data_IF_027802461744
#
_entry.id   IF_027802461744
#
_cell.length_a   1.000
_cell.length_b   1.000
_cell.length_c   1.000
_cell.angle_alpha   90.00
_cell.angle_beta   90.00
_cell.angle_gamma   90.00
#
_symmetry.space_group_name_H-M   'P 1'
#
loop_
_entity.id
_entity.type
_entity.pdbx_description
1 polymer ?
#
# COMPACT_ATOMS: atom_id res chain seq x y z
N UNK A 1 55.90 -26.28 -55.80
CA UNK A 1 56.87 -25.82 -56.65
C UNK A 1 56.55 -24.00 -56.40
N UNK A 2 57.59 -23.47 -56.53
CA UNK A 2 57.75 -22.06 -56.55
C UNK A 2 57.17 -21.42 -55.61
N UNK A 3 58.22 -20.71 -54.73
CA UNK A 3 59.54 -19.40 -54.41
C UNK A 3 58.92 -18.50 -53.54
N UNK A 4 59.45 -18.23 -52.42
CA UNK A 4 60.22 -17.77 -51.80
C UNK A 4 60.49 -15.96 -52.23
N UNK A 5 60.47 -15.33 -51.56
CA UNK A 5 61.29 -13.80 -51.79
C UNK A 5 61.84 -13.20 -50.40
N UNK A 6 62.22 -13.41 -49.82
CA UNK A 6 62.88 -12.45 -48.16
C UNK A 6 63.06 -11.00 -49.31
N UNK A 7 62.85 -10.37 -48.50
CA UNK A 7 63.33 -8.77 -48.29
C UNK A 7 63.17 -8.33 -46.61
N UNK A 8 64.65 -7.98 -46.27
CA UNK A 8 64.97 -7.25 -45.07
C UNK A 8 65.40 -6.20 -45.40
N UNK A 9 64.95 -5.28 -44.97
CA UNK A 9 65.89 -3.92 -44.53
C UNK A 9 65.08 -2.63 -43.61
N UNK A 10 65.81 -2.13 -42.61
CA UNK A 10 65.31 -1.27 -42.12
C UNK A 10 65.33 -0.60 -40.40
N UNK A 11 66.25 -0.83 -39.91
CA UNK A 11 66.58 -0.54 -38.48
C UNK A 11 66.07 0.96 -38.97
N UNK A 12 65.26 1.49 -38.04
CA UNK A 12 65.24 3.25 -37.71
C UNK A 12 65.05 3.26 -36.12
N UNK A 13 66.17 2.95 -35.46
CA UNK A 13 66.04 3.55 -33.70
C UNK A 13 65.44 4.86 -33.83
N UNK A 14 64.36 5.34 -33.66
CA UNK A 14 63.76 6.73 -32.97
C UNK A 14 63.98 6.72 -31.80
N UNK A 15 65.15 7.25 -30.91
CA UNK A 15 64.66 7.68 -29.20
C UNK A 15 63.54 8.96 -29.43
N UNK A 16 61.97 7.99 -28.82
CA UNK A 16 61.51 8.85 -28.33
C UNK A 16 61.22 8.67 -26.95
N UNK A 17 61.19 10.33 -27.03
CA UNK A 17 61.02 10.32 -25.25
C UNK A 17 59.81 10.17 -24.98
N UNK A 18 59.76 9.41 -24.25
CA UNK A 18 58.35 8.75 -22.88
C UNK A 18 58.47 10.04 -21.99
N UNK A 19 57.47 11.16 -22.69
CA UNK A 19 56.71 11.95 -21.62
C UNK A 19 55.76 11.56 -20.99
N UNK A 20 55.76 10.96 -19.77
CA UNK A 20 55.35 10.09 -18.78
C UNK A 20 54.16 11.44 -18.89
N UNK A 21 52.78 11.54 -19.63
CA UNK A 21 52.19 12.02 -18.74
C UNK A 21 51.25 11.70 -17.17
N UNK A 22 51.72 12.32 -16.33
CA UNK A 22 50.99 11.99 -14.96
C UNK A 22 49.68 12.54 -15.04
N UNK A 23 48.62 11.40 -15.34
CA UNK A 23 47.30 11.25 -15.65
C UNK A 23 46.84 11.09 -14.07
N UNK A 24 46.69 12.77 -13.52
CA UNK A 24 46.00 13.05 -12.13
C UNK A 24 45.22 12.14 -11.61
N UNK A 25 45.37 11.73 -10.35
CA UNK A 25 44.41 11.14 -9.25
C UNK A 25 42.78 11.94 -9.33
N UNK A 26 42.06 11.97 -10.35
CA UNK A 26 40.71 11.99 -10.20
C UNK A 26 39.91 11.15 -10.20
N UNK A 27 40.27 9.94 -10.53
CA UNK A 27 39.60 8.14 -10.53
C UNK A 27 39.30 8.10 -8.70
N UNK A 28 39.74 8.34 -8.26
CA UNK A 28 39.22 8.30 -6.69
C UNK A 28 38.59 8.93 -6.12
N UNK A 29 37.98 9.95 -6.33
CA UNK A 29 37.38 10.68 -5.54
C UNK A 29 35.65 10.69 -6.25
N UNK A 30 36.06 10.60 -7.52
CA UNK A 30 34.52 9.89 -8.09
C UNK A 30 33.99 8.76 -7.91
N UNK A 31 34.88 7.49 -7.32
CA UNK A 31 34.48 6.62 -7.18
C UNK A 31 33.64 6.39 -5.42
N UNK A 32 34.22 7.34 -4.56
CA UNK A 32 33.60 7.85 -3.47
C UNK A 32 32.62 8.36 -3.09
N UNK A 33 32.51 9.58 -3.93
CA UNK A 33 31.16 10.03 -4.31
C UNK A 33 30.05 9.38 -4.46
N UNK A 34 30.12 8.22 -5.46
CA UNK A 34 29.14 7.64 -6.15
C UNK A 34 28.88 5.95 -4.99
N UNK A 35 30.20 5.94 -4.38
CA UNK A 35 29.55 4.84 -3.14
C UNK A 35 28.55 5.44 -2.33
N UNK A 36 29.18 6.78 -1.58
CA UNK A 36 28.09 7.50 -0.81
C UNK A 36 27.05 8.10 -1.41
N UNK A 37 26.92 8.23 -2.70
CA UNK A 37 25.67 8.24 -3.16
C UNK A 37 24.52 7.33 -2.93
N UNK A 38 24.91 5.86 -3.76
CA UNK A 38 24.63 4.23 -3.35
C UNK A 38 24.23 3.93 -2.33
N UNK A 39 24.77 4.25 -1.37
CA UNK A 39 24.42 4.37 -0.06
C UNK A 39 23.22 5.16 0.67
N UNK A 40 23.61 5.97 0.85
CA UNK A 40 21.97 7.26 1.07
C UNK A 40 20.70 6.66 -0.08
N UNK A 41 20.83 6.12 -1.00
CA UNK A 41 19.87 5.66 -1.71
C UNK A 41 19.45 4.53 -1.40
N UNK A 42 20.65 3.38 -0.66
CA UNK A 42 19.95 1.93 0.01
C UNK A 42 19.29 2.74 1.29
N UNK A 43 19.84 3.32 1.98
CA UNK A 43 19.18 3.69 3.20
C UNK A 43 17.95 4.09 3.48
N UNK A 44 17.49 5.50 2.21
CA UNK A 44 16.12 5.73 1.70
C UNK A 44 15.47 4.78 1.58
N UNK A 45 15.83 3.57 0.77
CA UNK A 45 14.63 2.32 0.30
C UNK A 45 14.27 1.77 1.34
N UNK A 46 15.31 1.41 2.47
CA UNK A 46 15.04 0.62 3.58
C UNK A 46 14.50 1.37 4.89
N UNK A 47 14.58 2.26 4.87
CA UNK A 47 13.57 3.61 5.49
C UNK A 47 12.17 3.81 4.91
N UNK A 48 11.85 3.62 3.48
CA UNK A 48 10.53 3.68 3.02
C UNK A 48 10.09 2.50 2.91
N UNK A 49 10.46 1.25 3.01
CA UNK A 49 10.34 -0.28 3.57
C UNK A 49 9.88 0.08 4.92
N UNK A 50 10.68 0.08 5.70
CA UNK A 50 10.22 -0.01 7.23
C UNK A 50 9.07 1.20 7.39
N UNK A 51 8.31 1.80 7.10
CA UNK A 51 6.82 2.75 6.89
C UNK A 51 6.39 2.20 6.07
N UNK A 52 6.65 1.87 5.02
CA UNK A 52 5.18 0.89 4.37
C UNK A 52 4.75 -0.20 5.43
N UNK A 53 5.99 -0.90 6.11
CA UNK A 53 5.92 -1.84 6.62
C UNK A 53 4.89 -1.73 8.11
N UNK A 54 5.06 -0.72 8.39
CA UNK A 54 4.81 0.01 9.38
C UNK A 54 2.71 -0.04 8.94
N UNK A 55 3.01 0.80 8.15
CA UNK A 55 1.73 1.22 7.71
C UNK A 55 0.40 0.13 7.30
N UNK A 56 1.11 -0.96 6.95
CA UNK A 56 0.44 -2.42 7.06
C UNK A 56 0.30 -3.24 8.21
N UNK A 57 1.10 -2.66 9.36
CA UNK A 57 0.66 -3.51 10.19
C UNK A 57 -0.14 -2.88 10.78
N UNK A 58 -0.38 -1.47 11.04
CA UNK A 58 -1.38 -0.80 11.82
C UNK A 58 -2.92 -0.88 10.48
N UNK A 59 -2.81 -1.44 9.27
CA UNK A 59 -4.21 -1.94 9.01
C UNK A 59 -4.44 -3.20 9.18
N UNK A 60 -3.61 -3.92 9.84
CA UNK A 60 -3.87 -5.40 9.99
C UNK A 60 -5.00 -5.18 11.89
N UNK A 61 -4.31 -4.00 12.19
CA UNK A 61 -4.80 -3.74 13.62
C UNK A 61 -6.04 -3.24 13.58
N UNK A 62 -5.75 -2.33 12.20
CA UNK A 62 -7.53 -1.68 12.32
C UNK A 62 -8.50 -2.45 12.12
N UNK A 63 -8.36 -3.61 10.94
CA UNK A 63 -9.25 -4.30 10.65
C UNK A 63 -10.02 -5.86 11.89
N UNK A 64 -8.57 -6.05 12.14
CA UNK A 64 -8.69 -7.46 12.88
C UNK A 64 -9.32 -7.19 14.39
N UNK A 65 -8.99 -5.92 14.91
CA UNK A 65 -8.93 -5.57 16.00
C UNK A 65 -9.97 -4.25 16.28
N UNK A 66 -9.80 -3.30 15.80
CA UNK A 66 -10.53 -1.98 16.01
C UNK A 66 -11.68 -2.02 15.44
N UNK A 67 -11.61 -2.57 14.26
CA UNK A 67 -13.20 -2.65 13.25
C UNK A 67 -13.61 -3.61 13.70
N UNK A 68 -13.58 -4.87 13.39
CA UNK A 68 -14.04 -6.09 13.78
C UNK A 68 -14.42 -6.43 15.55
N UNK A 69 -14.18 -5.64 16.29
CA UNK A 69 -14.13 -4.87 17.75
C UNK A 69 -15.26 -3.84 18.20
N UNK A 70 -15.35 -3.13 17.13
CA UNK A 70 -16.28 -2.12 17.44
C UNK A 70 -15.34 -1.25 18.58
N UNK A 71 -14.07 -1.03 18.51
CA UNK A 71 -13.22 0.13 19.14
C UNK A 71 -12.94 1.64 18.63
N UNK A 72 -14.59 2.06 18.61
CA UNK A 72 -14.32 3.13 17.52
C UNK A 72 -13.55 4.11 18.41
N UNK A 73 -13.03 4.62 19.85
CA UNK A 73 -12.65 5.35 20.81
C UNK A 73 -10.48 4.89 19.83
N UNK A 74 -10.56 4.06 19.50
CA UNK A 74 -8.85 3.60 18.72
C UNK A 74 -9.12 4.26 17.65
N UNK A 75 -9.69 4.16 16.77
CA UNK A 75 -9.76 4.27 15.17
C UNK A 75 -8.74 5.73 14.99
N UNK A 76 -8.49 6.89 15.59
CA UNK A 76 -7.39 7.77 16.03
C UNK A 76 -6.23 7.16 15.28
N UNK A 77 -6.03 5.64 16.07
CA UNK A 77 -4.73 5.09 15.41
C UNK A 77 -4.02 5.12 14.34
N UNK A 78 -5.13 4.90 13.58
CA UNK A 78 -4.79 4.66 11.97
C UNK A 78 -5.58 6.13 11.23
N UNK A 79 -6.70 6.65 11.45
CA UNK A 79 -6.94 7.62 11.40
C UNK A 79 -6.65 9.12 11.29
N UNK A 80 -6.65 10.19 10.49
CA UNK A 80 -6.16 11.43 10.93
C UNK A 80 -7.99 12.03 10.93
N UNK A 81 -7.65 13.04 11.99
CA UNK A 81 -8.77 13.68 12.53
C UNK A 81 -9.76 13.78 11.04
N UNK A 82 -9.38 14.68 10.20
CA UNK A 82 -10.07 15.22 9.06
C UNK A 82 -10.12 14.19 7.64
N UNK A 83 -9.98 12.72 8.41
CA UNK A 83 -10.28 11.77 6.85
C UNK A 83 -11.11 11.78 6.07
N UNK A 84 -10.56 11.55 4.61
CA UNK A 84 -11.65 11.19 3.86
C UNK A 84 -11.93 9.59 3.56
N UNK A 85 -13.11 9.73 3.63
CA UNK A 85 -13.31 8.34 3.06
C UNK A 85 -14.07 7.86 2.02
N UNK A 86 -13.58 7.21 1.14
CA UNK A 86 -14.71 6.81 -0.18
C UNK A 86 -15.21 5.76 -0.50
N UNK A 87 -16.21 5.66 0.04
CA UNK A 87 -17.72 4.32 0.06
C UNK A 87 -17.86 3.99 -1.08
N UNK A 88 -18.32 2.48 -1.82
CA UNK A 88 -18.40 2.07 -2.92
C UNK A 88 -19.66 2.55 -3.15
N UNK A 89 -20.79 3.17 -2.86
CA UNK A 89 -22.08 3.81 -3.53
C UNK A 89 -21.46 5.01 -3.71
N UNK A 90 -20.60 5.65 -3.82
CA UNK A 90 -19.95 7.03 -4.16
C UNK A 90 -20.42 8.03 -3.22
N UNK A 91 -20.11 7.46 -2.24
CA UNK A 91 -20.79 8.77 -0.46
C UNK A 91 -18.98 8.49 -0.53
N UNK A 92 -18.61 10.13 0.20
CA UNK A 92 -17.42 10.24 0.64
C UNK A 92 -17.95 11.15 2.08
N UNK A 93 -17.14 10.10 3.20
CA UNK A 93 -17.14 10.69 4.10
C UNK A 93 -16.00 11.58 4.93
N UNK A 94 -16.44 12.84 5.17
CA UNK A 94 -15.21 13.82 5.44
C UNK A 94 -14.82 13.73 7.51
N UNK A 95 -14.07 13.43 7.72
CA UNK A 95 -13.59 13.28 9.25
C UNK A 95 -14.06 12.00 10.21
N UNK A 96 -13.12 11.94 10.91
CA UNK A 96 -13.04 10.57 11.33
C UNK A 96 -14.64 10.01 12.02
N UNK A 97 -15.21 11.23 13.28
CA UNK A 97 -16.40 10.83 13.63
C UNK A 97 -17.75 10.72 12.55
N UNK A 98 -17.73 11.13 11.40
CA UNK A 98 -18.49 10.79 10.45
C UNK A 98 -18.36 9.37 9.86
N UNK A 99 -16.92 9.23 9.58
CA UNK A 99 -16.37 7.99 9.34
C UNK A 99 -17.03 6.73 10.28
N UNK A 100 -16.74 7.03 11.67
CA UNK A 100 -17.20 6.04 12.71
C UNK A 100 -18.63 5.74 12.71
N UNK A 101 -19.55 7.08 12.20
CA UNK A 101 -21.10 6.82 12.29
C UNK A 101 -21.47 6.05 10.93
N UNK A 102 -20.41 6.07 10.10
CA UNK A 102 -20.99 4.70 9.16
C UNK A 102 -20.47 3.63 8.90
N UNK A 103 -19.77 3.21 10.04
CA UNK A 103 -19.04 2.33 9.95
C UNK A 103 -20.03 1.60 11.19
N UNK A 104 -20.32 2.27 11.84
CA UNK A 104 -21.64 1.91 12.57
C UNK A 104 -22.60 1.20 11.96
N UNK A 105 -23.02 1.88 11.47
CA UNK A 105 -24.46 1.18 10.53
C UNK A 105 -24.27 0.23 9.51
N UNK A 106 -23.34 -0.68 9.29
CA UNK A 106 -22.63 -1.85 9.02
C UNK A 106 -23.35 -2.91 9.89
N UNK A 107 -22.90 -2.95 11.55
CA UNK A 107 -22.84 -3.47 12.58
C UNK A 107 -24.27 -3.12 12.94
N UNK A 108 -25.43 -2.49 12.82
CA UNK A 108 -26.68 -2.57 13.33
C UNK A 108 -27.85 -3.77 12.91
N UNK A 109 -27.37 -4.30 11.49
CA UNK A 109 -28.08 -5.26 10.72
C UNK A 109 -27.46 -6.39 10.68
N UNK A 110 -25.90 -6.46 10.96
CA UNK A 110 -24.91 -7.81 11.36
C UNK A 110 -24.14 -7.02 12.31
N UNK A 111 -24.50 -7.31 13.57
CA UNK A 111 -23.61 -7.27 15.18
C UNK A 111 -22.20 -8.04 14.36
N UNK A 112 -21.90 -9.04 13.48
CA UNK A 112 -21.35 -10.20 14.03
C UNK A 112 -20.21 -9.60 12.84
N UNK A 113 -20.38 -8.96 11.84
CA UNK A 113 -19.31 -7.97 11.04
C UNK A 113 -17.81 -8.00 11.46
N UNK A 114 -16.96 -8.63 10.33
CA UNK A 114 -15.42 -8.88 10.89
C UNK A 114 -14.59 -8.69 9.80
N UNK A 115 -13.92 -8.74 9.81
CA UNK A 115 -12.26 -8.91 8.85
C UNK A 115 -11.08 -9.58 9.20
N UNK A 116 -10.68 -10.49 8.97
CA UNK A 116 -10.02 -11.84 9.84
C UNK A 116 -8.80 -11.81 9.04
N UNK A 117 -8.46 -11.76 8.25
CA UNK A 117 -7.01 -11.63 7.48
C UNK A 117 -6.96 -10.83 6.18
N UNK A 118 -5.80 -10.09 5.48
CA UNK A 118 -5.55 -9.38 4.69
C UNK A 118 -4.43 -10.23 3.71
N UNK A 119 -5.08 -11.52 2.82
CA UNK A 119 -4.26 -12.10 1.70
C UNK A 119 -3.60 -11.64 1.25
N UNK A 120 -3.97 -10.77 0.34
CA UNK A 120 -2.84 -9.94 -0.58
C UNK A 120 -2.56 -8.11 0.22
N UNK A 121 -1.89 -8.05 0.55
CA UNK A 121 -0.79 -6.22 1.20
C UNK A 121 0.38 -6.27 0.83
N UNK A 122 -0.17 -4.70 0.01
CA UNK A 122 1.28 -3.91 -0.11
C UNK A 122 1.22 -3.02 -0.28
N UNK A 123 2.32 -2.13 -0.42
CA UNK A 123 2.37 -0.47 -0.31
C UNK A 123 3.50 0.03 -1.31
N UNK A 124 3.57 0.75 -1.43
CA UNK A 124 4.74 1.90 -2.29
C UNK A 124 4.41 3.64 -2.33
N UNK A 125 5.87 4.01 -1.56
CA UNK A 125 5.50 5.76 -1.25
C UNK A 125 4.72 5.67 0.40
N UNK A 126 3.69 6.61 0.51
CA UNK A 126 2.95 6.78 1.07
C UNK A 126 1.02 6.11 0.93
N UNK A 127 1.40 4.98 -0.55
CA UNK A 127 -0.12 4.35 -1.23
C UNK A 127 -0.01 2.80 0.10
N UNK A 128 -0.94 2.44 0.49
CA UNK A 128 -0.91 0.93 1.10
C UNK A 128 -2.57 0.55 -0.11
N UNK A 129 -2.60 -0.91 0.20
CA UNK A 129 -3.66 -1.96 -0.62
C UNK A 129 -3.81 -3.14 0.56
N UNK A 130 -4.53 -3.56 0.74
CA UNK A 130 -4.94 -4.44 1.34
C UNK A 130 -6.56 -5.01 1.16
N UNK A 131 -6.17 -6.23 0.85
CA UNK A 131 -7.81 -7.21 0.83
C UNK A 131 -8.17 -7.98 1.72
N UNK A 132 -9.28 -8.09 1.46
CA UNK A 132 -9.93 -8.99 3.19
C UNK A 132 -11.11 -9.54 2.24
N UNK A 133 -11.58 -10.14 3.39
CA UNK A 133 -12.77 -10.63 3.29
C UNK A 133 -14.07 -10.19 4.57
N UNK A 134 -15.01 -9.10 4.05
CA UNK A 134 -15.53 -8.78 4.84
C UNK A 134 -17.06 -9.75 5.42
N UNK A 135 -16.96 -10.25 6.59
CA UNK A 135 -18.10 -11.18 7.09
C UNK A 135 -19.18 -10.99 8.03
N UNK A 136 -20.36 -11.73 7.90
CA UNK A 136 -21.17 -11.70 8.90
C UNK A 136 -22.49 -11.81 8.79
N UNK A 137 -23.47 -11.99 9.61
CA UNK A 137 -24.68 -12.69 9.60
C UNK A 137 -25.90 -11.40 9.89
N UNK A 138 -26.72 -11.25 8.56
CA UNK A 138 -28.05 -9.95 8.53
C UNK A 138 -29.07 -10.58 10.01
N UNK A 139 -28.96 -10.67 10.98
CA UNK A 139 -29.44 -11.19 12.14
C UNK A 139 -30.49 -10.02 12.91
N UNK A 140 -30.76 -8.40 12.69
CA UNK A 140 -31.12 -7.28 12.79
C UNK A 140 -31.85 -6.55 11.82
N UNK A 141 -32.98 -5.82 12.11
CA UNK A 141 -33.82 -4.98 10.81
C UNK A 141 -33.02 -4.16 10.67
N UNK A 142 -32.72 -3.98 9.40
CA UNK A 142 -31.98 -2.94 8.53
C UNK A 142 -32.64 -1.96 8.67
N UNK A 143 -32.65 -0.93 8.79
CA UNK A 143 -32.87 0.68 8.70
C UNK A 143 -32.66 1.46 7.09
N UNK A 144 -33.56 1.75 6.59
CA UNK A 144 -33.87 1.84 5.14
C UNK A 144 -34.19 3.14 5.18
N UNK A 145 -34.07 4.14 6.16
CA UNK A 145 -34.64 5.50 6.30
C UNK A 145 -36.28 5.96 6.35
N UNK A 146 -36.85 6.93 6.96
CA UNK A 146 -38.14 6.98 6.73
C UNK A 146 -38.59 6.48 7.85
N UNK A 147 -38.44 5.91 9.20
CA UNK A 147 -38.82 4.64 10.33
C UNK A 147 -39.42 3.51 9.50
N UNK A 148 -38.43 3.15 8.38
CA UNK A 148 -38.52 2.03 7.52
C UNK A 148 -37.54 0.48 7.62
N UNK A 149 -37.97 -0.66 7.79
CA UNK A 149 -37.00 -1.78 8.32
C UNK A 149 -36.59 -2.41 6.88
N UNK A 150 -35.93 -2.94 6.32
CA UNK A 150 -35.90 -4.60 6.05
C UNK A 150 -35.61 -5.80 7.23
N UNK A 151 -36.73 -6.95 6.62
CA UNK A 151 -36.34 -7.55 8.24
C UNK A 151 -35.37 -8.45 7.83
N UNK A 152 -34.59 -8.87 9.21
CA UNK A 152 -33.67 -9.66 9.01
C UNK A 152 -33.64 -11.41 8.44
N UNK A 153 -32.90 -11.88 7.42
CA UNK A 153 -33.07 -12.66 6.58
C UNK A 153 -32.51 -13.73 7.29
N UNK A 154 -31.31 -13.80 8.26
CA UNK A 154 -30.46 -14.66 8.88
C UNK A 154 -29.40 -15.77 8.15
N UNK A 155 -29.57 -14.91 6.70
CA UNK A 155 -28.29 -15.03 5.75
C UNK A 155 -27.15 -14.53 6.25
N UNK A 156 -25.59 -15.23 5.82
CA UNK A 156 -24.48 -15.11 6.62
C UNK A 156 -24.04 -14.13 5.46
N UNK A 157 -23.06 -13.35 5.09
CA UNK A 157 -22.37 -13.21 3.57
C UNK A 157 -21.01 -12.87 3.92
N UNK A 158 -19.91 -13.14 2.65
CA UNK A 158 -18.58 -13.21 2.66
C UNK A 158 -18.59 -12.39 1.27
N UNK A 159 -17.56 -10.90 1.77
CA UNK A 159 -17.62 -10.12 0.40
C UNK A 159 -16.54 -10.21 0.99
N UNK A 160 -15.53 -10.41 -0.74
CA UNK A 160 -14.22 -9.81 -0.99
C UNK A 160 -14.28 -8.45 -1.10
N UNK A 161 -13.58 -8.13 -0.74
CA UNK A 161 -13.18 -6.44 -0.26
C UNK A 161 -11.59 -6.08 -0.74
N UNK A 162 -11.41 -4.66 -0.93
CA UNK A 162 -9.77 -4.54 -1.30
C UNK A 162 -10.37 -3.06 -0.42
N UNK A 163 -8.68 -2.57 0.20
CA UNK A 163 -9.25 -0.85 0.78
C UNK A 163 -7.52 -0.14 0.13
N UNK A 164 -7.61 1.20 -0.27
CA UNK A 164 -6.27 1.32 -0.47
C UNK A 164 -6.27 2.39 0.66
N UNK A 165 -5.29 3.21 1.33
CA UNK A 165 -4.86 4.15 2.29
C UNK A 165 -4.02 4.90 1.60
N UNK A 166 -4.15 6.32 1.56
CA UNK A 166 -3.19 7.31 1.65
C UNK A 166 -2.58 7.80 3.23
N UNK A 167 -1.14 7.59 3.88
CA UNK A 167 -0.82 7.75 4.50
C UNK A 167 -0.12 9.45 4.71
N UNK A 168 -0.05 9.82 5.72
CA UNK A 168 0.50 11.37 5.95
C UNK A 168 0.70 11.14 7.74
N UNK A 169 2.14 11.15 8.24
CA UNK A 169 2.39 11.15 9.61
C UNK A 169 2.24 10.26 10.39
N UNK A 170 2.11 8.90 9.29
CA UNK A 170 1.49 7.55 10.69
C UNK A 170 0.45 7.65 10.34
N UNK A 171 -0.75 8.26 9.77
CA UNK A 171 -2.03 7.76 9.68
C UNK A 171 -2.69 8.13 8.70
N UNK A 172 -3.69 7.54 8.23
CA UNK A 172 -4.41 7.49 7.23
C UNK A 172 -5.41 9.10 6.79
N UNK A 173 -4.71 9.58 5.47
CA UNK A 173 -5.28 11.07 5.64
C UNK A 173 -6.76 10.83 4.29
N UNK A 174 -6.58 9.60 3.44
CA UNK A 174 -7.23 9.24 2.75
C UNK A 174 -7.65 7.56 2.63
N UNK A 175 -8.97 6.99 2.46
CA UNK A 175 -9.45 6.05 2.62
C UNK A 175 -10.56 6.01 1.41
N UNK A 176 -10.14 4.29 0.40
CA UNK A 176 -11.02 4.01 -0.49
C UNK A 176 -11.43 2.43 -0.24
N UNK A 177 -12.80 2.56 -0.37
CA UNK A 177 -13.38 1.35 -0.08
C UNK A 177 -13.73 0.63 -1.14
N UNK A 178 -13.87 -0.51 -1.25
CA UNK A 178 -13.81 -1.25 -2.40
C UNK A 178 -14.90 -2.30 -2.51
N UNK A 179 -16.06 -2.90 -2.65
CA UNK A 179 -16.46 -3.74 -2.74
C UNK A 179 -17.86 -3.57 -3.48
N UNK A 180 -18.58 -4.72 -4.03
CA UNK A 180 -19.83 -5.05 -4.52
C UNK A 180 -20.52 -5.27 -4.24
N UNK A 181 -21.58 -4.49 -4.18
CA UNK A 181 -22.91 -3.65 -3.34
C UNK A 181 -24.19 -4.47 -4.00
N UNK A 182 -23.68 -4.89 -5.20
CA UNK A 182 -24.92 -5.64 -5.74
C UNK A 182 -24.96 -7.41 -5.02
N UNK A 183 -23.49 -7.87 -4.87
CA UNK A 183 -23.52 -8.90 -4.23
C UNK A 183 -23.38 -9.10 -3.45
N UNK A 184 -22.82 -8.39 -2.64
CA UNK A 184 -23.53 -8.08 -1.01
C UNK A 184 -25.68 -7.56 -0.74
N UNK A 185 -25.62 -6.84 -1.36
CA UNK A 185 -27.34 -7.02 -1.76
C UNK A 185 -28.15 -8.71 -1.57
N UNK A 186 -27.53 -9.46 -2.80
CA UNK A 186 -27.78 -10.83 -2.89
C UNK A 186 -27.22 -12.07 -2.08
N UNK A 187 -26.26 -12.19 -1.21
CA UNK A 187 -26.13 -12.26 -0.26
C UNK A 187 -26.77 -12.41 0.80
N UNK A 188 -27.01 -10.77 1.49
CA UNK A 188 -28.62 -10.62 2.15
C UNK A 188 -29.71 -11.23 2.00
N UNK A 189 -30.02 -11.87 0.89
CA UNK A 189 -31.22 -12.31 0.40
C UNK A 189 -32.68 -10.94 -0.03
N UNK A 190 -31.54 -9.86 -0.44
CA UNK A 190 -32.54 -8.61 -0.79
C UNK A 190 -32.99 -8.58 -1.83
N UNK A 191 -32.37 -9.37 -3.08
CA UNK A 191 -32.58 -9.50 -4.55
C UNK A 191 -33.08 -10.86 -5.26
#
# INVERSE_FOLDING_TARGET
MKKLSIIALGLIISLGILQSCQSSTSTADNSTDNIDSLKKVAMQLVASNDTIASHLKIFDELDFDVFSNQKWDRLQESHAKDIKVFWPDGHVATGIETHIEDLKKLFVHAPDTRIKEHPIKFGSGNYTLVTGVFEGTFTKPMPIGNGKFIQPTGKAFKMPMATVGIWENGVMIEEHLFWDNQTYAKQLGLQ
#
